data_IF_002099763314
#
_entry.id   IF_002099763314
#
_cell.length_a   1.000
_cell.length_b   1.000
_cell.length_c   1.000
_cell.angle_alpha   90.00
_cell.angle_beta   90.00
_cell.angle_gamma   90.00
#
_symmetry.space_group_name_H-M   'P 1'
#
loop_
_entity.id
_entity.type
_entity.pdbx_description
1 polymer ?
#
# COMPACT_ATOMS: atom_id res chain seq x y z
N UNK A 1 -5.47 -0.98 -16.86
CA UNK A 1 -5.30 0.37 -15.96
C UNK A 1 -4.10 0.66 -15.77
N UNK A 2 -3.76 2.03 -16.17
CA UNK A 2 -3.12 2.42 -15.55
C UNK A 2 -2.84 3.19 -14.01
N UNK A 3 -2.15 2.98 -13.17
CA UNK A 3 -2.25 3.66 -11.73
C UNK A 3 -2.11 4.77 -11.60
N UNK A 4 -2.69 5.77 -11.30
CA UNK A 4 -2.56 7.24 -11.24
C UNK A 4 -1.82 7.57 -10.11
N UNK A 5 -1.72 6.31 -8.51
CA UNK A 5 -1.07 7.10 -7.56
C UNK A 5 0.65 7.05 -8.04
N UNK A 6 0.84 7.96 -7.69
CA UNK A 6 2.56 7.97 -7.73
C UNK A 6 2.95 7.16 -6.90
N UNK A 7 3.96 5.80 -6.95
CA UNK A 7 4.71 5.61 -6.10
C UNK A 7 6.14 4.94 -6.01
N UNK A 8 6.92 4.68 -5.26
CA UNK A 8 8.02 4.34 -5.50
C UNK A 8 8.96 4.08 -4.45
N UNK A 9 9.71 2.90 -4.78
CA UNK A 9 10.76 2.16 -4.19
C UNK A 9 11.78 2.58 -3.43
N UNK A 10 12.31 2.48 -2.19
CA UNK A 10 13.33 3.12 -1.69
C UNK A 10 14.51 2.01 -1.58
N UNK A 11 15.78 1.97 -1.44
CA UNK A 11 16.73 0.83 -1.19
C UNK A 11 16.85 -0.21 -0.61
N UNK A 12 15.74 -0.15 0.66
CA UNK A 12 15.54 -1.19 1.63
C UNK A 12 14.04 -2.19 1.06
N UNK A 13 13.84 -1.73 -0.10
CA UNK A 13 12.47 -2.93 -0.28
C UNK A 13 11.31 -2.06 0.49
N UNK A 14 11.37 -0.77 0.53
CA UNK A 14 9.99 -0.04 0.97
C UNK A 14 9.67 0.39 -0.17
N UNK A 15 8.03 0.20 -0.56
CA UNK A 15 7.42 1.36 -1.12
C UNK A 15 6.39 2.38 -0.43
N UNK A 16 6.33 3.44 -0.72
CA UNK A 16 6.05 4.79 -0.77
C UNK A 16 4.61 5.31 -1.88
N UNK A 17 4.03 6.10 -1.68
CA UNK A 17 2.79 6.32 -2.27
C UNK A 17 2.62 7.89 -1.68
N UNK A 18 2.12 8.94 -2.77
CA UNK A 18 0.93 9.54 -2.44
C UNK A 18 -0.62 9.32 -2.44
N UNK A 19 -0.96 9.28 -0.96
CA UNK A 19 -2.32 8.79 -0.94
C UNK A 19 -2.46 10.42 0.11
N UNK A 20 -3.66 10.72 -1.06
CA UNK A 20 -4.40 12.30 -0.18
C UNK A 20 -3.44 12.96 -0.02
N UNK A 21 -2.28 13.52 -1.28
CA UNK A 21 -1.32 14.73 -1.04
C UNK A 21 -0.36 14.13 0.51
N UNK A 22 -0.67 13.07 1.01
CA UNK A 22 0.30 12.75 1.98
C UNK A 22 1.27 11.56 1.51
N UNK A 23 2.56 11.45 1.96
CA UNK A 23 3.00 10.14 1.43
C UNK A 23 3.11 9.34 2.38
N UNK A 24 2.99 8.42 2.19
CA UNK A 24 2.25 7.21 3.06
C UNK A 24 3.25 5.92 2.76
N UNK A 25 3.26 4.86 3.83
CA UNK A 25 4.07 3.54 4.04
C UNK A 25 2.65 2.81 2.98
N UNK A 26 3.18 2.18 2.00
CA UNK A 26 2.62 1.20 1.20
C UNK A 26 2.75 -0.24 1.69
N UNK A 27 3.89 -0.36 2.29
CA UNK A 27 4.20 -2.20 2.49
C UNK A 27 5.91 -1.96 1.88
N UNK A 28 6.37 -3.48 2.36
CA UNK A 28 7.95 -3.89 1.84
C UNK A 28 7.59 -4.91 0.92
N UNK A 29 8.48 -5.88 1.80
CA UNK A 29 8.18 -7.42 1.03
C UNK A 29 6.89 -7.76 0.45
N UNK A 30 5.79 -7.59 1.50
CA UNK A 30 4.63 -7.90 1.05
C UNK A 30 3.63 -7.15 -0.25
N UNK A 31 4.55 -6.14 -0.35
CA UNK A 31 3.51 -5.25 -1.19
C UNK A 31 3.19 -5.65 -2.70
N UNK A 32 2.26 -5.58 -3.12
CA UNK A 32 1.76 -6.34 -4.43
C UNK A 32 1.90 -5.38 -5.43
N UNK A 33 3.21 -6.10 -6.39
CA UNK A 33 3.38 -4.70 -7.63
C UNK A 33 3.46 -6.02 -8.96
N UNK A 34 3.08 -6.07 -10.05
CA UNK A 34 1.86 -4.65 -10.51
C UNK A 34 0.70 -4.52 -9.38
N UNK A 35 0.26 -3.28 -9.17
CA UNK A 35 -0.89 -3.26 -8.42
C UNK A 35 -2.38 -3.40 -10.23
N UNK A 36 -3.12 -3.88 -9.13
CA UNK A 36 -4.47 -4.23 -10.15
C UNK A 36 -5.75 -3.79 -9.49
N UNK A 37 -7.02 -3.08 -10.28
CA UNK A 37 -7.88 -2.48 -10.02
C UNK A 37 -8.41 -3.90 -9.01
N UNK A 38 -8.88 -2.74 -7.60
CA UNK A 38 -9.59 -3.81 -6.60
C UNK A 38 -8.27 -4.52 -6.18
N UNK A 39 -7.06 -4.41 -5.62
CA UNK A 39 -6.27 -5.20 -4.80
C UNK A 39 -6.32 -4.43 -3.34
N UNK A 40 -6.32 -5.15 -2.74
CA UNK A 40 -6.59 -4.94 -1.42
C UNK A 40 -5.41 -5.84 -0.93
N UNK A 41 -4.36 -5.30 0.41
CA UNK A 41 -3.47 -5.42 1.63
C UNK A 41 -3.46 -4.51 2.82
N UNK A 42 -2.97 -4.88 3.70
CA UNK A 42 -2.66 -4.53 4.62
C UNK A 42 -1.54 -4.41 5.23
N UNK A 43 -0.93 -3.26 5.43
CA UNK A 43 0.96 -2.86 5.85
C UNK A 43 0.99 -3.81 7.22
N UNK A 44 2.30 -3.92 7.27
CA UNK A 44 2.79 -4.29 8.58
C UNK A 44 2.34 -3.57 9.57
N UNK A 45 2.39 -2.53 9.51
CA UNK A 45 1.60 -1.38 10.78
C UNK A 45 0.02 -1.10 10.82
N UNK A 46 -0.29 -2.19 10.19
CA UNK A 46 -1.57 -1.90 10.71
C UNK A 46 -2.49 -1.17 9.32
N UNK A 47 -2.05 -0.43 8.78
CA UNK A 47 -2.42 0.21 7.58
C UNK A 47 -3.85 -0.85 6.28
N UNK A 48 -4.85 -0.62 5.74
CA UNK A 48 -5.48 -0.84 5.07
C UNK A 48 -5.83 -0.33 3.74
N UNK A 49 -4.72 -0.75 2.67
CA UNK A 49 -5.10 0.03 1.33
C UNK A 49 -5.71 -1.15 0.38
N UNK A 50 -6.60 -0.13 -0.34
CA UNK A 50 -7.55 -0.37 -1.71
C UNK A 50 -7.13 0.01 -2.80
N UNK A 51 -6.36 -0.44 -4.02
CA UNK A 51 -7.27 0.39 -5.17
C UNK A 51 -8.46 0.69 -5.89
N UNK A 52 -8.81 1.82 -6.34
CA UNK A 52 -10.07 2.28 -6.67
C UNK A 52 -9.64 3.52 -7.65
N UNK A 53 -10.69 3.23 -8.88
CA UNK A 53 -10.73 3.90 -9.70
C UNK A 53 -9.02 4.19 -10.54
N UNK A 54 -8.03 3.47 -10.01
CA UNK A 54 -6.79 3.14 -10.29
C UNK A 54 -6.01 4.53 -9.43
N UNK A 55 -6.75 4.37 -8.09
CA UNK A 55 -5.78 5.22 -7.05
C UNK A 55 -5.74 4.55 -5.45
N UNK A 56 -4.93 4.92 -5.30
CA UNK A 56 -4.16 3.71 -3.72
C UNK A 56 -4.81 4.70 -2.77
N UNK A 57 -6.37 3.78 -1.83
CA UNK A 57 -6.91 4.55 -0.94
C UNK A 57 -6.60 4.11 0.22
N UNK A 58 -6.30 4.84 1.70
CA UNK A 58 -6.66 4.30 2.70
C UNK A 58 -8.34 4.27 3.23
N UNK A 59 -8.62 2.68 3.62
CA UNK A 59 -9.32 1.97 3.89
C UNK A 59 -9.77 2.37 5.02
N UNK A 60 -8.32 2.12 6.01
CA UNK A 60 -8.41 2.23 7.34
C UNK A 60 -7.49 1.81 8.25
N UNK A 61 -7.07 1.69 9.54
CA UNK A 61 -5.91 0.75 10.32
C UNK A 61 -6.72 -0.13 11.45
N UNK A 62 -6.04 -1.42 11.22
CA UNK A 62 -6.27 -2.43 12.09
C UNK A 62 -4.87 -2.34 12.84
N UNK A 63 -5.71 -3.42 13.68
CA UNK A 63 -3.73 -4.43 14.60
C UNK A 63 -3.13 -4.63 13.90
N UNK A 64 -1.98 -4.80 14.29
CA UNK A 64 -0.43 -5.18 13.01
C UNK A 64 -0.81 -6.58 12.91
N UNK A 65 -0.90 -7.08 11.97
CA UNK A 65 -1.19 -8.86 11.72
C UNK A 65 0.11 -9.25 12.59
N UNK A 66 -0.11 -10.18 13.67
CA UNK A 66 0.59 -10.94 14.30
C UNK A 66 1.22 -11.87 13.71
N UNK A 67 2.50 -11.40 13.52
CA UNK A 67 3.52 -12.33 13.05
C UNK A 67 3.82 -13.27 13.86
N UNK A 68 3.32 -14.70 13.36
CA UNK A 68 3.54 -15.52 14.28
C UNK A 68 5.03 -16.17 13.83
N UNK A 69 5.98 -16.06 14.21
CA UNK A 69 7.42 -16.84 13.75
C UNK A 69 7.67 -18.28 13.84
#
# INVERSE_FOLDING_TARGET
MELKTRIWMTGALEWYGYVDDQQMFLGQRSFPSPLEEGDEWTTEIGDMFKVIDGEIRLLGKTEPPRKFW
#
